data_IF_450911343432
#
_entry.id   IF_450911343432
#
_cell.length_a   1.000
_cell.length_b   1.000
_cell.length_c   1.000
_cell.angle_alpha   90.00
_cell.angle_beta   90.00
_cell.angle_gamma   90.00
#
_symmetry.space_group_name_H-M   'P 1'
#
loop_
_entity.id
_entity.type
_entity.pdbx_description
1 polymer ?
#
# COMPACT_ATOMS: atom_id res chain seq x y z
N UNK A 1 10.21 -6.34 3.84
CA UNK A 1 9.46 -4.83 2.62
C UNK A 1 7.92 -5.17 2.63
N UNK A 2 7.84 -6.10 1.83
CA UNK A 2 6.54 -6.29 1.77
C UNK A 2 4.98 -6.47 3.11
N UNK A 3 5.74 -7.62 3.90
CA UNK A 3 5.24 -7.87 5.60
C UNK A 3 5.24 -6.37 6.15
N UNK A 4 6.02 -5.69 6.11
CA UNK A 4 6.37 -4.35 6.84
C UNK A 4 5.14 -3.60 5.92
N UNK A 5 5.07 -3.44 5.06
CA UNK A 5 3.96 -2.66 4.32
C UNK A 5 2.39 -3.37 4.57
N UNK A 6 1.80 -4.75 4.94
CA UNK A 6 1.23 -5.49 5.15
C UNK A 6 0.51 -5.23 6.26
N UNK A 7 1.81 -4.75 7.42
CA UNK A 7 1.31 -4.65 9.17
C UNK A 7 1.03 -3.54 9.22
N UNK A 8 1.47 -2.19 8.47
CA UNK A 8 0.98 -1.27 8.84
C UNK A 8 -0.19 -0.94 7.70
N UNK A 9 -0.52 -1.44 7.01
CA UNK A 9 -2.43 -1.37 6.94
C UNK A 9 -2.73 -2.11 7.26
N UNK A 10 -2.84 -3.31 7.91
CA UNK A 10 -3.40 -4.05 8.85
C UNK A 10 -3.11 -3.47 10.37
N UNK A 11 -2.43 -3.12 10.95
CA UNK A 11 -2.59 -2.30 12.39
C UNK A 11 -3.10 -0.78 12.50
N UNK A 12 -2.67 -0.21 11.46
CA UNK A 12 -2.74 1.44 11.30
C UNK A 12 -3.65 1.82 10.15
N UNK A 13 -3.97 0.91 9.52
CA UNK A 13 -4.93 1.55 8.53
C UNK A 13 -4.07 2.71 7.97
N UNK A 14 -2.88 2.54 7.53
CA UNK A 14 -2.42 3.71 7.39
C UNK A 14 -1.15 3.53 6.76
N UNK A 15 -0.19 3.56 5.52
CA UNK A 15 1.13 3.32 4.99
C UNK A 15 2.24 4.87 4.61
N UNK A 16 2.95 4.74 5.77
CA UNK A 16 4.14 6.14 5.54
C UNK A 16 4.80 5.70 4.64
N UNK A 17 5.10 5.73 3.42
CA UNK A 17 5.79 5.64 2.50
C UNK A 17 7.46 6.43 2.48
N UNK A 18 7.13 7.24 2.93
CA UNK A 18 8.51 8.55 3.73
C UNK A 18 9.33 7.64 4.59
N UNK A 19 8.47 6.92 5.88
CA UNK A 19 8.84 6.19 6.75
C UNK A 19 9.42 4.84 6.13
N UNK A 20 9.13 4.25 5.51
CA UNK A 20 9.24 3.12 4.32
C UNK A 20 10.99 3.46 4.05
N UNK A 21 10.64 4.23 3.32
CA UNK A 21 12.06 4.69 2.38
C UNK A 21 13.29 5.09 3.47
N UNK A 22 12.98 5.76 4.49
CA UNK A 22 14.08 6.02 5.61
C UNK A 22 14.92 4.91 6.20
N UNK A 23 13.63 3.92 6.36
CA UNK A 23 14.17 2.86 7.28
C UNK A 23 14.86 1.67 6.13
N UNK A 24 14.48 1.35 5.27
CA UNK A 24 14.58 0.74 3.98
C UNK A 24 15.83 0.66 3.07
N UNK A 25 16.28 2.28 3.02
CA UNK A 25 16.85 3.13 2.06
C UNK A 25 16.89 2.87 0.47
N UNK A 26 15.46 3.00 0.25
CA UNK A 26 14.89 2.59 -0.76
C UNK A 26 13.75 3.41 -1.12
N UNK A 27 13.49 3.70 -2.15
CA UNK A 27 12.54 4.55 -3.36
C UNK A 27 11.26 3.48 -3.01
N UNK A 28 10.15 4.08 -2.38
CA UNK A 28 8.93 3.12 -2.12
C UNK A 28 8.53 2.70 -4.06
N UNK A 29 8.37 3.24 -4.96
CA UNK A 29 7.78 3.38 -6.09
C UNK A 29 8.79 2.32 -6.60
N UNK A 30 9.77 2.27 -6.76
CA UNK A 30 11.17 1.48 -6.88
C UNK A 30 10.62 0.24 -7.17
N UNK A 31 10.14 -0.03 -5.02
CA UNK A 31 9.43 -1.17 -4.79
C UNK A 31 8.28 -1.91 -5.35
N UNK A 32 7.89 -1.09 -5.50
CA UNK A 32 5.94 -0.99 -5.31
C UNK A 32 5.64 -0.40 -6.72
N UNK A 33 5.92 -0.15 -8.12
CA UNK A 33 5.87 0.10 -8.94
C UNK A 33 4.16 -0.33 -9.74
N UNK A 34 4.37 -1.82 -9.36
CA UNK A 34 3.47 -2.54 -9.92
C UNK A 34 1.85 -2.62 -9.43
N UNK A 35 2.18 -2.12 -7.70
CA UNK A 35 1.16 -2.27 -6.88
C UNK A 35 0.21 -0.73 -7.41
N UNK A 36 0.39 0.61 -7.85
CA UNK A 36 -0.28 1.15 -8.42
C UNK A 36 -1.86 1.46 -9.23
N UNK A 37 -1.14 0.37 -10.08
CA UNK A 37 -2.35 0.29 -10.93
C UNK A 37 -3.40 -0.79 -10.46
N UNK A 38 -3.36 -1.33 -9.35
CA UNK A 38 -3.93 -2.14 -8.63
C UNK A 38 -4.53 -0.95 -7.22
N UNK A 39 -4.22 -0.21 -6.57
CA UNK A 39 -4.43 0.22 -6.22
C UNK A 39 -5.06 1.63 -6.80
N UNK A 40 -5.07 1.98 -7.93
CA UNK A 40 -6.05 2.93 -8.30
C UNK A 40 -7.38 2.81 -7.94
N UNK A 41 -8.05 1.27 -8.41
CA UNK A 41 -9.15 1.41 -8.03
C UNK A 41 -9.70 1.90 -6.72
N UNK A 42 -9.01 0.92 -5.47
CA UNK A 42 -9.46 1.66 -4.41
C UNK A 42 -9.58 3.29 -3.87
N UNK A 43 -8.56 3.94 -4.67
CA UNK A 43 -8.59 5.47 -4.52
C UNK A 43 -9.47 6.14 -5.38
N UNK A 44 -10.32 5.62 -6.42
CA UNK A 44 -11.20 6.45 -7.14
C UNK A 44 -12.61 5.87 -6.68
N UNK A 45 -12.24 4.71 -5.92
CA UNK A 45 -13.62 4.64 -5.30
C UNK A 45 -13.74 5.06 -3.52
N UNK A 46 -12.69 6.18 -2.92
CA UNK A 46 -12.67 6.74 -1.59
C UNK A 46 -12.69 5.95 -0.86
N UNK A 47 -12.00 4.48 -1.01
CA UNK A 47 -11.44 3.31 0.08
C UNK A 47 -10.20 4.23 0.69
N UNK A 48 -9.37 4.44 -0.85
CA UNK A 48 -7.94 4.66 0.06
C UNK A 48 -7.79 6.12 -0.43
N UNK A 49 -7.33 7.48 0.37
CA UNK A 49 -6.84 8.25 0.19
C UNK A 49 -5.14 8.43 0.60
N UNK A 50 -4.81 8.95 -0.99
CA UNK A 50 -3.35 9.37 -1.08
C UNK A 50 -2.90 10.75 -0.69
N UNK A 51 -2.33 10.82 0.45
CA UNK A 51 -1.89 12.53 0.90
C UNK A 51 -0.53 12.63 1.49
N UNK A 52 0.02 13.20 -0.21
CA UNK A 52 1.74 13.19 0.09
C UNK A 52 2.62 11.77 -0.20
N UNK A 53 3.21 11.55 0.87
CA UNK A 53 3.67 10.11 1.11
C UNK A 53 2.77 9.10 2.14
N UNK A 54 1.75 9.59 2.43
CA UNK A 54 0.87 8.99 2.84
C UNK A 54 0.05 8.05 2.44
N UNK A 55 -0.44 6.97 2.36
CA UNK A 55 -1.76 6.51 2.09
C UNK A 55 -2.74 5.71 3.22
N UNK A 56 -3.75 6.24 3.66
CA UNK A 56 -5.15 6.57 4.41
C UNK A 56 -6.12 5.54 3.81
N UNK A 57 -6.44 4.11 4.75
CA UNK A 57 -7.50 3.37 4.61
C UNK A 57 -8.46 4.55 4.64
N UNK A 58 -10.27 4.88 4.57
CA UNK A 58 -10.86 5.17 4.79
C UNK A 58 -11.53 4.25 5.38
N UNK A 59 -12.77 4.91 5.79
CA UNK A 59 -13.70 4.13 7.03
C UNK A 59 -14.21 2.70 6.08
N UNK A 60 -15.00 3.08 5.34
CA UNK A 60 -15.43 1.77 4.18
C UNK A 60 -14.05 0.66 3.82
N UNK A 61 -12.89 1.35 3.15
CA UNK A 61 -11.75 0.23 3.16
C UNK A 61 -11.24 -0.26 3.65
N UNK A 62 -11.72 -0.03 5.32
CA UNK A 62 -11.22 -0.81 6.61
C UNK A 62 -11.23 -2.15 5.98
N UNK A 63 -12.46 -2.39 5.58
CA UNK A 63 -13.10 -3.65 5.39
C UNK A 63 -12.57 -4.70 4.32
N UNK A 64 -11.59 -4.04 3.60
CA UNK A 64 -11.18 -4.34 2.33
C UNK A 64 -9.26 -4.08 2.27
N UNK A 65 -8.79 -3.93 3.40
CA UNK A 65 -7.54 -3.52 3.70
C UNK A 65 -6.78 -4.70 3.39
N UNK A 66 -7.31 -6.03 3.89
CA UNK A 66 -6.73 -7.18 2.84
C UNK A 66 -5.75 -7.00 1.58
N UNK A 67 -7.61 -6.77 0.95
CA UNK A 67 -7.31 -6.44 -0.62
C UNK A 67 -5.99 -5.49 -0.84
N UNK A 68 -6.43 -4.41 -0.18
CA UNK A 68 -5.41 -3.32 -0.11
C UNK A 68 -4.14 -3.09 -0.15
N UNK A 69 -4.08 -4.62 1.10
CA UNK A 69 -2.36 -4.35 1.51
C UNK A 69 -1.79 -6.06 0.02
N UNK A 70 -2.52 -6.64 -0.55
CA UNK A 70 -2.57 -7.59 -1.76
C UNK A 70 -1.91 -7.01 -2.84
N UNK A 71 -2.00 -5.79 -3.06
CA UNK A 71 -1.66 -5.01 -4.29
C UNK A 71 -0.56 -4.96 -4.50
N UNK A 72 1.03 -4.75 -2.83
CA UNK A 72 2.20 -4.64 -2.86
C UNK A 72 2.73 -6.17 -2.72
N UNK A 73 2.14 -6.98 -2.84
CA UNK A 73 2.52 -8.11 -3.04
C UNK A 73 3.28 -8.35 -4.30
N UNK A 74 4.39 -9.23 -4.56
CA UNK A 74 4.97 -9.18 -5.43
C UNK A 74 4.12 -10.12 -7.09
N UNK A 75 3.86 -9.43 -7.91
CA UNK A 75 3.41 -10.38 -8.50
C UNK A 75 3.79 -11.46 -8.97
N UNK A 76 3.16 -12.79 -8.40
CA UNK A 76 3.73 -14.03 -8.70
C UNK A 76 4.00 -14.59 -10.06
N UNK A 77 5.66 -14.48 -10.68
CA UNK A 77 4.89 -15.29 -11.81
C UNK A 77 4.91 -16.66 -12.00
N UNK A 78 3.98 -16.94 -12.32
CA UNK A 78 3.17 -17.85 -12.92
C UNK A 78 4.01 -18.02 -13.94
N UNK A 79 5.29 -19.65 -13.18
CA UNK A 79 6.19 -20.31 -14.18
C UNK A 79 4.72 -21.63 -15.24
#
# INVERSE_FOLDING_TARGET
MTDEVVQSLACDHALDMGAFEWRNAQPFDACFEHAWERVAMFIERGWLRREGDMLLIENEGELLWRMIAASFRPLAVVA
#
